data_IF_448128298224
#
_entry.id   IF_448128298224
#
_cell.length_a   1.000
_cell.length_b   1.000
_cell.length_c   1.000
_cell.angle_alpha   90.00
_cell.angle_beta   90.00
_cell.angle_gamma   90.00
#
_symmetry.space_group_name_H-M   'P 1'
#
loop_
_entity.id
_entity.type
_entity.pdbx_description
1 polymer ?
#
# COMPACT_ATOMS: atom_id res chain seq x y z
N UNK A 1 -16.61 -0.49 -46.03
CA UNK A 1 -15.52 -0.12 -45.22
C UNK A 1 -15.79 0.51 -44.06
N UNK A 2 -15.30 -0.55 -43.03
CA UNK A 2 -15.45 -0.34 -41.62
C UNK A 2 -14.49 0.75 -41.27
N UNK A 3 -14.58 1.69 -41.08
CA UNK A 3 -14.16 2.64 -40.09
C UNK A 3 -13.14 1.95 -38.91
N UNK A 4 -11.42 1.98 -38.88
CA UNK A 4 -11.32 1.28 -38.08
C UNK A 4 -11.78 2.25 -36.53
N UNK A 5 -12.25 1.48 -35.41
CA UNK A 5 -12.12 2.14 -34.47
C UNK A 5 -10.66 1.78 -33.73
N UNK A 6 -9.75 3.55 -33.40
CA UNK A 6 -8.87 3.19 -33.17
C UNK A 6 -8.76 3.32 -31.67
N UNK A 7 -8.57 2.65 -30.67
CA UNK A 7 -8.18 2.29 -28.97
C UNK A 7 -7.42 3.27 -28.95
N UNK A 8 -7.91 4.49 -28.56
CA UNK A 8 -6.82 5.39 -27.50
C UNK A 8 -6.59 4.46 -26.21
N UNK A 9 -5.67 4.01 -26.18
CA UNK A 9 -4.80 3.95 -25.01
C UNK A 9 -5.31 4.91 -24.14
N UNK A 10 -6.15 5.12 -23.21
CA UNK A 10 -6.34 5.98 -22.50
C UNK A 10 -4.95 5.90 -21.14
N UNK A 11 -4.41 6.89 -20.70
CA UNK A 11 -3.23 6.87 -19.87
C UNK A 11 -4.25 6.74 -18.64
N UNK A 12 -4.09 5.54 -17.61
CA UNK A 12 -4.61 5.13 -16.87
C UNK A 12 -3.93 6.12 -16.14
N UNK A 13 -4.17 7.21 -15.35
CA UNK A 13 -4.10 8.19 -14.44
C UNK A 13 -4.57 7.72 -13.19
N UNK A 14 -4.00 7.73 -11.70
CA UNK A 14 -4.62 7.17 -10.46
C UNK A 14 -5.38 8.96 -10.29
N UNK A 15 -6.55 8.43 -9.56
CA UNK A 15 -7.48 9.81 -9.30
C UNK A 15 -6.33 10.11 -8.09
N UNK A 16 -6.55 11.57 -8.33
CA UNK A 16 -5.50 12.46 -7.00
C UNK A 16 -6.22 12.46 -5.85
N UNK A 17 -7.50 12.45 -5.41
CA UNK A 17 -8.13 11.92 -4.53
C UNK A 17 -8.54 10.86 -3.77
N UNK A 18 -8.05 10.27 -4.84
CA UNK A 18 -7.57 8.64 -4.05
C UNK A 18 -6.39 8.16 -3.41
N UNK A 19 -5.45 9.13 -4.27
CA UNK A 19 -3.87 9.13 -3.58
C UNK A 19 -3.64 9.65 -2.59
N UNK A 20 -4.01 11.12 -2.53
CA UNK A 20 -4.29 11.97 -1.09
C UNK A 20 -5.03 11.06 -0.18
N UNK A 21 -6.01 10.04 -0.19
CA UNK A 21 -6.66 9.49 0.54
C UNK A 21 -5.81 8.26 0.81
N UNK A 22 -5.14 7.52 0.10
CA UNK A 22 -4.08 6.18 0.50
C UNK A 22 -3.18 6.88 1.39
N UNK A 23 -2.35 7.92 0.61
CA UNK A 23 -1.37 8.78 1.69
C UNK A 23 -1.48 8.88 3.16
N UNK A 24 -2.85 9.00 3.47
CA UNK A 24 -3.47 9.43 4.51
C UNK A 24 -3.77 7.97 5.81
N UNK A 25 -4.12 7.19 4.92
CA UNK A 25 -4.11 5.72 5.59
C UNK A 25 -2.53 5.55 5.83
N UNK A 26 -1.85 5.86 5.12
CA UNK A 26 -0.46 5.19 5.16
C UNK A 26 0.68 5.65 6.63
N UNK A 27 0.01 7.21 6.44
CA UNK A 27 0.68 7.65 7.46
C UNK A 27 0.19 7.76 8.94
N UNK A 28 -1.18 7.03 9.20
CA UNK A 28 -1.85 7.03 10.28
C UNK A 28 -2.07 5.43 10.46
N UNK A 29 -3.15 4.82 9.62
CA UNK A 29 -3.55 3.62 9.92
C UNK A 29 -2.35 2.06 9.50
N UNK A 30 -1.54 2.53 8.67
CA UNK A 30 -0.41 1.74 8.52
C UNK A 30 0.40 1.39 9.34
N UNK A 31 0.64 3.27 10.50
CA UNK A 31 1.49 3.52 10.83
C UNK A 31 1.27 3.05 12.73
N UNK A 32 0.21 2.79 13.23
CA UNK A 32 -0.89 2.34 14.15
C UNK A 32 -1.08 0.42 13.92
N UNK A 33 -1.30 0.08 13.15
CA UNK A 33 -0.90 -1.36 12.74
C UNK A 33 0.32 -1.37 13.16
N UNK A 34 1.46 -1.53 11.92
CA UNK A 34 2.71 -1.79 12.67
C UNK A 34 3.39 -1.61 13.81
N UNK A 35 2.81 -0.34 14.69
CA UNK A 35 3.35 0.02 16.02
C UNK A 35 2.69 -1.16 17.06
N UNK A 36 1.17 -1.47 16.66
CA UNK A 36 0.44 -2.59 17.69
C UNK A 36 0.91 -4.12 17.62
N UNK A 37 1.06 -3.94 16.11
CA UNK A 37 1.57 -5.70 15.92
C UNK A 37 2.81 -6.05 15.41
N UNK A 38 3.65 -5.20 15.08
CA UNK A 38 5.02 -5.15 14.49
C UNK A 38 6.42 -4.69 14.88
N UNK A 39 6.00 -4.25 15.80
CA UNK A 39 7.21 -3.94 17.35
C UNK A 39 8.68 -4.55 16.80
N UNK A 40 8.50 -6.08 16.52
CA UNK A 40 9.83 -6.96 16.60
C UNK A 40 9.98 -7.29 15.24
N UNK A 41 9.56 -6.48 14.20
CA UNK A 41 9.59 -6.90 12.41
C UNK A 41 9.42 -8.48 12.29
N UNK A 42 8.22 -8.48 11.81
CA UNK A 42 7.96 -9.83 11.63
C UNK A 42 7.92 -10.03 10.09
N UNK A 43 7.99 -9.46 9.13
CA UNK A 43 8.29 -9.08 7.71
C UNK A 43 10.05 -10.12 7.84
N UNK A 44 10.85 -10.20 8.13
CA UNK A 44 12.29 -10.44 7.94
C UNK A 44 12.92 -9.11 8.19
N UNK A 45 14.33 -9.03 6.93
CA UNK A 45 14.80 -7.96 7.14
C UNK A 45 15.16 -7.65 5.68
N UNK A 46 15.47 -6.48 5.46
CA UNK A 46 15.81 -5.84 4.22
C UNK A 46 17.47 -5.18 4.13
N UNK A 47 17.98 -5.15 2.66
CA UNK A 47 19.08 -4.23 2.65
C UNK A 47 18.59 -2.49 2.38
N UNK A 48 18.73 -1.21 3.12
CA UNK A 48 18.66 -0.18 2.53
C UNK A 48 20.26 0.91 2.33
N UNK A 49 20.16 0.73 1.47
CA UNK A 49 21.74 1.83 1.17
C UNK A 49 23.19 0.58 1.63
N UNK A 50 23.53 -0.31 1.67
CA UNK A 50 24.50 -1.11 2.36
C UNK A 50 24.03 -1.39 3.92
N UNK A 51 22.91 -0.91 4.96
CA UNK A 51 22.62 -1.21 5.85
C UNK A 51 21.26 -2.17 5.64
N UNK A 52 21.81 -3.35 6.90
CA UNK A 52 20.06 -4.30 6.86
C UNK A 52 19.20 -3.81 8.00
N UNK A 53 18.24 -3.93 7.95
CA UNK A 53 17.18 -3.25 8.92
C UNK A 53 15.35 -4.39 8.33
N UNK A 54 15.76 -4.73 9.85
CA UNK A 54 14.13 -5.59 10.49
C UNK A 54 12.78 -4.64 9.59
N UNK A 55 11.88 -5.72 8.92
CA UNK A 55 10.75 -5.25 8.66
C UNK A 55 9.62 -5.76 9.28
N UNK A 56 8.59 -4.59 9.28
CA UNK A 56 7.16 -5.02 9.65
C UNK A 56 5.85 -5.23 8.53
N UNK A 57 5.30 -6.07 8.93
CA UNK A 57 4.20 -6.59 7.44
C UNK A 57 3.33 -5.97 7.90
N UNK A 58 2.17 -5.08 6.98
CA UNK A 58 0.97 -4.12 7.03
C UNK A 58 -0.09 -5.17 6.05
N UNK A 59 -0.82 -5.58 6.51
CA UNK A 59 -1.92 -6.25 5.44
C UNK A 59 -2.79 -5.40 5.23
N UNK A 60 -3.34 -5.05 4.22
CA UNK A 60 -3.92 -4.53 3.94
C UNK A 60 -4.93 -4.61 2.84
N UNK A 61 -6.46 -4.12 2.95
CA UNK A 61 -7.38 -4.28 1.70
C UNK A 61 -7.70 -2.80 1.11
N UNK A 62 -7.63 -2.98 -0.59
CA UNK A 62 -8.48 -1.70 -1.02
C UNK A 62 -9.46 -2.01 -2.09
N UNK A 63 -10.10 -1.04 -2.61
CA UNK A 63 -11.09 -0.84 -3.71
C UNK A 63 -10.47 -1.85 -4.78
N UNK A 64 -10.96 -3.12 -5.39
CA UNK A 64 -10.04 -3.13 -6.53
C UNK A 64 -10.25 -3.20 -8.22
N UNK A 65 -11.17 -2.02 -8.17
CA UNK A 65 -11.03 -0.99 -8.98
C UNK A 65 -10.03 0.17 -8.93
N UNK A 66 -10.34 1.03 -7.53
CA UNK A 66 -10.05 2.52 -7.66
C UNK A 66 -8.49 2.18 -7.10
N UNK A 67 -8.44 1.49 -6.47
CA UNK A 67 -6.99 1.42 -5.51
C UNK A 67 -7.20 1.63 -4.21
N UNK A 68 -8.02 3.04 -3.97
CA UNK A 68 -8.80 3.37 -2.50
C UNK A 68 -8.64 1.99 -1.41
N UNK A 69 -7.74 2.60 -0.34
CA UNK A 69 -7.39 2.09 0.94
C UNK A 69 -8.22 1.58 1.58
N UNK A 70 -8.82 0.86 2.35
CA UNK A 70 -10.48 0.89 2.84
C UNK A 70 -9.91 0.77 4.15
N UNK A 71 -8.60 -0.30 4.56
CA UNK A 71 -8.70 -0.87 5.64
C UNK A 71 -7.16 -1.35 6.17
N UNK A 72 -6.62 -1.63 7.09
CA UNK A 72 -4.80 -2.11 7.01
C UNK A 72 -5.34 -3.12 8.50
N UNK A 73 -4.86 -4.35 8.36
CA UNK A 73 -5.42 -5.70 9.17
C UNK A 73 -5.31 -6.43 8.90
N UNK A 74 -5.04 -7.80 9.47
CA UNK A 74 -5.28 -8.93 9.56
C UNK A 74 -6.87 -9.14 8.79
N UNK A 75 -7.01 -9.88 7.88
CA UNK A 75 -8.40 -10.50 7.85
C UNK A 75 -9.17 -11.08 8.93
N UNK A 76 -8.67 -11.81 10.19
CA UNK A 76 -9.44 -12.05 11.57
C UNK A 76 -9.43 -11.22 12.02
N UNK A 77 -9.21 -9.72 12.29
CA UNK A 77 -9.12 -8.56 13.18
C UNK A 77 -10.76 -7.97 12.61
N UNK A 78 -11.03 -7.85 11.48
CA UNK A 78 -11.95 -7.05 10.84
C UNK A 78 -13.13 -7.52 10.96
N UNK A 79 -13.96 -6.47 11.67
CA UNK A 79 -15.18 -7.22 12.25
C UNK A 79 -16.97 -7.12 11.38
N UNK A 80 -16.35 -6.22 10.46
CA UNK A 80 -16.96 -6.04 9.31
C UNK A 80 -16.30 -6.69 7.63
N UNK A 81 -17.11 -7.85 7.68
CA UNK A 81 -16.56 -8.42 6.29
C UNK A 81 -16.99 -7.68 4.88
N UNK A 82 -18.46 -6.88 4.84
CA UNK A 82 -18.97 -6.18 4.20
C UNK A 82 -18.19 -5.14 3.22
N UNK A 83 -17.37 -4.46 4.31
CA UNK A 83 -16.81 -3.40 3.92
C UNK A 83 -15.03 -4.30 3.03
N UNK A 84 -15.48 -5.26 2.67
CA UNK A 84 -14.32 -6.27 2.04
C UNK A 84 -14.78 -6.59 0.98
N UNK A 85 -16.08 -6.26 0.40
CA UNK A 85 -16.49 -6.92 -1.54
C UNK A 85 -16.09 -5.95 -1.88
N UNK A 86 -15.46 -7.20 -2.71
CA UNK A 86 -14.54 -6.17 -3.90
C UNK A 86 -13.69 -5.52 -3.61
N UNK A 87 -13.04 -6.03 -2.40
CA UNK A 87 -11.72 -5.79 -2.03
C UNK A 87 -10.72 -6.74 -2.79
N UNK A 88 -9.33 -6.13 -2.90
CA UNK A 88 -8.10 -6.39 -3.49
C UNK A 88 -7.07 -6.80 -1.73
N UNK A 89 -7.07 -7.66 -1.35
CA UNK A 89 -5.63 -8.06 -0.36
C UNK A 89 -4.11 -6.91 -1.10
N UNK A 90 -3.41 -7.14 0.20
CA UNK A 90 -1.85 -6.33 -0.30
C UNK A 90 -1.41 -6.29 0.93
N UNK A 91 -0.07 -6.83 1.23
CA UNK A 91 1.04 -6.34 1.84
C UNK A 91 2.01 -5.48 1.92
N UNK A 92 2.45 -4.14 2.93
CA UNK A 92 3.46 -3.74 2.48
C UNK A 92 4.19 -3.82 3.67
N UNK A 93 6.09 -3.97 2.93
CA UNK A 93 7.02 -4.46 3.72
C UNK A 93 7.47 -3.02 4.05
N UNK A 94 7.71 -3.09 5.50
CA UNK A 94 8.42 -1.71 5.92
C UNK A 94 9.34 -1.83 6.36
N UNK A 95 10.66 -0.99 6.58
CA UNK A 95 12.27 -0.92 7.34
C UNK A 95 11.98 -0.04 8.50
N UNK A 96 11.86 -0.51 9.43
CA UNK A 96 12.03 -0.10 10.55
C UNK A 96 13.90 -0.32 11.44
N UNK A 97 13.74 1.39 11.30
CA UNK A 97 15.06 1.64 12.13
C UNK A 97 14.70 1.83 13.77
N UNK A 98 15.50 1.67 14.79
CA UNK A 98 15.74 1.84 16.17
C UNK A 98 15.01 3.35 16.59
N UNK A 99 15.64 4.42 15.86
CA UNK A 99 15.90 5.73 16.18
C UNK A 99 14.67 6.47 15.79
N UNK A 100 14.11 5.85 14.41
CA UNK A 100 13.61 6.73 13.70
C UNK A 100 12.01 5.89 13.42
N UNK A 101 11.85 4.90 13.78
CA UNK A 101 10.86 4.05 13.61
C UNK A 101 10.53 3.48 12.45
N UNK A 102 9.64 3.27 11.85
CA UNK A 102 9.54 2.77 9.92
C UNK A 102 9.58 3.89 9.48
N UNK A 103 10.35 3.62 8.05
CA UNK A 103 10.89 4.73 7.77
C UNK A 103 10.90 4.68 6.57
N UNK A 104 10.63 3.25 5.46
CA UNK A 104 10.37 3.15 4.29
C UNK A 104 9.75 2.05 4.11
N UNK A 105 8.84 1.84 3.10
CA UNK A 105 8.31 1.30 2.26
C UNK A 105 8.85 0.44 1.08
N UNK A 106 9.53 -0.59 1.37
CA UNK A 106 10.46 -1.63 0.11
C UNK A 106 9.57 -2.47 -0.35
N UNK A 107 8.69 -2.78 -0.26
CA UNK A 107 7.51 -3.49 -1.01
C UNK A 107 6.45 -3.74 -1.11
N UNK A 108 5.56 -3.91 -2.26
CA UNK A 108 4.09 -4.19 -2.43
C UNK A 108 3.98 -4.82 -3.01
N UNK A 109 3.25 -6.02 -1.89
CA UNK A 109 2.78 -7.55 -2.41
C UNK A 109 1.47 -7.50 -2.64
N UNK A 110 1.01 -7.35 -4.16
CA UNK A 110 -0.44 -7.45 -4.23
C UNK A 110 -0.78 -9.44 -3.97
N UNK A 111 -2.12 -9.28 -3.53
CA UNK A 111 -2.72 -10.80 -3.09
C UNK A 111 -3.31 -11.17 -4.75
N UNK A 112 -3.63 -12.38 -4.29
CA UNK A 112 -4.00 -13.03 -5.63
C UNK A 112 -5.59 -12.69 -6.40
N UNK A 113 -6.18 -11.82 -5.58
CA UNK A 113 -7.26 -10.92 -5.85
C UNK A 113 -7.00 -10.25 -7.03
N UNK A 114 -7.91 -9.99 -7.79
CA UNK A 114 -8.25 -8.74 -9.20
C UNK A 114 -7.50 -7.65 -8.87
N UNK A 115 -6.73 -6.60 -8.66
CA UNK A 115 -6.64 -5.31 -8.50
C UNK A 115 -6.34 -4.52 -10.09
N UNK A 116 -7.47 -3.69 -10.46
CA UNK A 116 -7.35 -2.71 -11.37
C UNK A 116 -5.96 -1.74 -11.79
N UNK A 117 -5.16 -1.61 -12.89
CA UNK A 117 -4.07 -1.18 -12.93
C UNK A 117 -4.31 0.45 -12.43
N UNK A 118 -5.37 0.59 -12.47
CA UNK A 118 -5.54 2.22 -11.88
C UNK A 118 -5.35 2.10 -10.83
N UNK A 119 -5.72 0.45 -9.96
CA UNK A 119 -6.00 0.68 -8.66
C UNK A 119 -4.06 0.59 -8.09
N UNK A 120 -3.69 -0.20 -8.79
CA UNK A 120 -2.31 -0.11 -8.09
C UNK A 120 -1.31 1.06 -8.40
N UNK A 121 -1.52 1.69 -9.43
CA UNK A 121 -0.80 2.97 -10.00
C UNK A 121 -1.17 4.25 -8.77
N UNK A 122 -2.66 4.09 -8.18
CA UNK A 122 -2.80 4.78 -7.01
C UNK A 122 -1.92 4.44 -5.88
N UNK A 123 -2.63 3.53 -5.44
CA UNK A 123 -1.48 2.83 -4.04
C UNK A 123 0.32 2.75 -4.40
N UNK A 124 1.02 2.54 -5.25
CA UNK A 124 2.03 2.80 -5.80
C UNK A 124 2.45 4.53 -5.30
N UNK A 125 1.97 5.82 -6.30
CA UNK A 125 2.26 6.69 -5.92
C UNK A 125 1.83 7.04 -4.45
N UNK A 126 0.95 6.55 -3.43
CA UNK A 126 0.95 7.05 -2.52
C UNK A 126 2.09 6.28 -1.53
N UNK A 127 2.18 5.27 -1.95
CA UNK A 127 3.33 4.66 -1.42
C UNK A 127 4.92 5.24 -1.69
N UNK A 128 4.86 5.82 -2.75
CA UNK A 128 6.12 6.61 -3.21
C UNK A 128 6.05 8.25 -2.56
N UNK A 129 4.90 8.73 -2.14
CA UNK A 129 4.73 9.66 -1.97
C UNK A 129 5.44 9.75 -0.16
N UNK A 130 4.49 8.91 0.48
CA UNK A 130 4.95 8.56 1.49
C UNK A 130 6.26 8.20 1.93
N UNK A 131 7.48 7.57 1.45
CA UNK A 131 8.65 7.43 0.90
C UNK A 131 9.34 8.56 0.95
N UNK A 132 9.03 9.54 0.23
CA UNK A 132 9.82 10.69 -0.22
C UNK A 132 9.93 11.63 1.08
N UNK A 133 8.28 11.72 1.72
CA UNK A 133 8.16 12.29 2.88
C UNK A 133 9.34 12.34 4.36
N UNK A 134 9.30 10.83 4.36
CA UNK A 134 9.96 10.33 5.24
C UNK A 134 11.41 10.17 5.13
N UNK A 135 12.33 10.42 3.92
CA UNK A 135 13.63 10.51 3.21
C UNK A 135 14.45 11.79 4.57
N UNK A 136 13.36 12.65 4.31
CA UNK A 136 13.87 14.02 4.89
C UNK A 136 13.81 13.99 6.62
N UNK A 137 13.28 13.01 6.74
CA UNK A 137 13.65 12.73 9.00
C UNK A 137 15.12 11.75 8.61
#
# INVERSE_FOLDING_TARGET
MFEGFKFRKEKRVASEEVVAWNLEKLRKDMVDLLMTESIGGNAGAVDVDGKKYSCGGANGYANSETGEIIVFGNIQDIQDKKILENSSSFTLRVALDRQRGFFKITEILFGSDHISGAGRLAIEEAVKRWNDERRLL
#
